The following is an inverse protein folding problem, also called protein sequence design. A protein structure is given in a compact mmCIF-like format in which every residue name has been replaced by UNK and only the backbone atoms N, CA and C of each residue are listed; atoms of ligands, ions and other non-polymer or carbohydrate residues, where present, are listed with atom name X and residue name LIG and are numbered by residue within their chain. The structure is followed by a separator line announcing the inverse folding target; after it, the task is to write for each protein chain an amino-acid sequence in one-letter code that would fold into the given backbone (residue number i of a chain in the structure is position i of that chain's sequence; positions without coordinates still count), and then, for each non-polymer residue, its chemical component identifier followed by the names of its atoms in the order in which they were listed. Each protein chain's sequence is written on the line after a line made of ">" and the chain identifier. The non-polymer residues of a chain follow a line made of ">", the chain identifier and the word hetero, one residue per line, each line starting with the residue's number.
data_IF_256571078514
#
_entry.id   IF_256571078514
#
_cell.length_a   1.000
_cell.length_b   1.000
_cell.length_c   1.000
_cell.angle_alpha   90.00
_cell.angle_beta   90.00
_cell.angle_gamma   90.00
#
_symmetry.space_group_name_H-M   'P 1'
#
loop_
_entity.id
_entity.type
_entity.pdbx_description
1 polymer ?
#
# COMPACT_ATOMS: atom_id res chain seq x y z
N UNK A 1 10.79 49.30 30.25
CA UNK A 1 9.37 48.61 29.88
C UNK A 1 9.62 47.09 29.93
N UNK A 2 9.07 46.27 31.05
CA UNK A 2 8.87 45.29 31.15
C UNK A 2 8.60 44.33 30.11
N UNK A 3 9.57 42.92 30.08
CA UNK A 3 9.12 41.48 29.13
C UNK A 3 7.96 41.79 28.60
N UNK A 4 7.61 41.02 27.92
CA UNK A 4 6.99 39.77 27.30
C UNK A 4 7.83 38.82 26.46
N UNK A 5 8.04 37.13 27.55
CA UNK A 5 8.40 35.92 27.04
C UNK A 5 6.26 35.50 26.74
N UNK A 6 6.70 35.06 25.25
CA UNK A 6 5.10 33.89 25.00
C UNK A 6 6.24 32.91 24.19
N UNK A 7 6.57 32.02 25.19
CA UNK A 7 6.60 30.39 24.57
C UNK A 7 5.74 30.16 23.03
N UNK A 8 6.84 29.93 22.16
CA UNK A 8 6.34 29.34 20.93
C UNK A 8 6.88 27.42 21.59
N UNK A 9 5.96 26.78 21.61
CA UNK A 9 5.83 25.44 21.75
C UNK A 9 7.30 24.56 20.37
N UNK A 10 8.37 24.53 20.75
CA UNK A 10 8.59 23.31 19.84
C UNK A 10 7.65 21.82 19.09
N UNK A 11 7.65 22.45 17.73
CA UNK A 11 7.20 21.49 17.35
C UNK A 11 7.77 21.05 16.04
N UNK A 12 8.99 21.05 16.68
CA UNK A 12 10.19 20.04 15.15
C UNK A 12 9.45 18.80 15.40
N UNK A 13 9.30 18.13 14.27
CA UNK A 13 9.01 17.25 13.68
C UNK A 13 10.21 16.33 13.75
N UNK A 14 10.10 15.54 14.44
CA UNK A 14 11.59 14.67 14.73
C UNK A 14 11.95 14.08 12.86
N UNK A 15 13.42 14.07 12.24
CA UNK A 15 13.39 13.49 11.58
C UNK A 15 12.99 11.88 10.48
N UNK A 16 12.57 11.15 11.49
CA UNK A 16 11.84 10.43 11.82
C UNK A 16 10.36 10.23 10.98
N UNK A 17 9.96 11.45 11.62
CA UNK A 17 8.23 12.24 11.37
C UNK A 17 8.57 12.67 9.80
N UNK A 18 9.37 13.21 9.55
CA UNK A 18 9.53 14.01 8.25
C UNK A 18 10.45 12.80 7.63
N UNK A 19 10.39 11.85 7.91
CA UNK A 19 11.21 10.29 6.84
C UNK A 19 10.49 10.38 6.63
N UNK A 20 9.37 9.41 7.33
CA UNK A 20 7.82 8.74 6.91
C UNK A 20 7.13 9.33 6.11
N UNK A 21 6.96 10.57 6.08
CA UNK A 21 5.81 11.45 5.09
C UNK A 21 6.53 11.35 3.76
N UNK A 22 8.19 11.08 3.43
CA UNK A 22 8.99 11.20 2.09
C UNK A 22 8.75 10.26 1.63
N UNK A 23 8.36 8.61 1.77
CA UNK A 23 8.28 7.08 1.17
C UNK A 23 7.63 6.66 0.34
N UNK A 24 6.23 8.06 0.48
CA UNK A 24 5.06 7.63 -0.87
C UNK A 24 5.51 9.19 -1.88
N UNK A 25 6.09 9.93 -1.22
CA UNK A 25 6.49 11.45 -1.96
C UNK A 25 7.93 11.23 -3.36
N UNK A 26 8.75 10.21 -2.43
CA UNK A 26 9.21 9.34 -3.34
C UNK A 26 9.01 8.65 -4.37
N UNK A 27 8.54 7.72 -4.03
CA UNK A 27 7.73 6.64 -4.88
C UNK A 27 6.89 7.66 -6.00
N UNK A 28 6.29 8.69 -5.99
CA UNK A 28 5.30 9.38 -6.44
C UNK A 28 6.42 10.19 -7.67
N UNK A 29 7.63 10.27 -6.52
CA UNK A 29 8.34 11.18 -7.36
C UNK A 29 8.73 10.22 -8.22
N UNK A 30 9.41 9.01 -8.35
CA UNK A 30 9.86 8.08 -9.31
C UNK A 30 9.17 7.76 -10.28
N UNK A 31 7.24 7.15 -10.18
CA UNK A 31 6.78 6.87 -11.23
C UNK A 31 6.57 8.01 -12.00
N UNK A 32 6.34 9.45 -11.50
CA UNK A 32 6.48 10.44 -12.84
C UNK A 32 7.44 10.37 -13.47
N UNK A 33 8.79 10.59 -12.83
CA UNK A 33 9.87 10.77 -13.67
C UNK A 33 10.13 9.55 -14.45
N UNK A 34 8.98 8.19 -14.15
CA UNK A 34 9.30 6.98 -15.05
C UNK A 34 8.12 7.48 -16.42
N UNK A 35 7.56 8.51 -16.11
CA UNK A 35 6.10 8.66 -17.14
C UNK A 35 5.15 7.81 -16.81
N UNK A 36 4.93 7.17 -15.86
CA UNK A 36 3.73 6.13 -15.84
C UNK A 36 1.96 6.67 -15.01
N UNK A 37 2.53 8.03 -15.38
CA UNK A 37 1.53 8.65 -15.19
C UNK A 37 0.14 8.47 -16.60
N UNK A 38 -0.98 8.79 -16.64
CA UNK A 38 -2.42 8.35 -17.43
C UNK A 38 -2.92 9.90 -17.74
N UNK A 39 -3.67 10.31 -18.59
CA UNK A 39 -4.81 11.02 -18.41
C UNK A 39 -5.39 11.20 -16.89
N UNK A 40 -5.38 10.12 -16.12
CA UNK A 40 -5.86 10.32 -14.71
C UNK A 40 -4.62 10.55 -13.69
N UNK A 41 -4.04 11.87 -12.49
CA UNK A 41 -3.34 11.42 -11.22
C UNK A 41 -3.17 10.30 -10.83
N UNK A 42 -2.13 9.60 -10.54
CA UNK A 42 -1.91 8.98 -9.11
C UNK A 42 -2.93 9.22 -7.92
N UNK A 43 -3.26 8.00 -7.23
CA UNK A 43 -4.49 8.17 -6.58
C UNK A 43 -3.72 7.59 -5.41
N UNK A 44 -3.95 7.89 -4.22
CA UNK A 44 -3.29 6.65 -2.92
C UNK A 44 -4.38 6.85 -1.53
N UNK A 45 -4.50 6.04 -1.42
CA UNK A 45 -5.30 5.58 0.09
C UNK A 45 -4.50 6.58 1.47
N UNK A 46 -5.72 6.91 1.89
CA UNK A 46 -5.74 7.63 3.33
C UNK A 46 -5.05 6.53 4.54
N UNK A 47 -4.57 7.09 5.59
CA UNK A 47 -4.19 6.66 6.50
C UNK A 47 -5.74 5.55 7.32
N UNK A 48 -6.50 6.34 7.62
CA UNK A 48 -7.61 5.27 7.76
C UNK A 48 -7.76 4.60 7.00
N UNK A 49 -7.89 4.69 5.98
CA UNK A 49 -8.55 3.18 5.09
C UNK A 49 -7.60 2.26 4.77
N UNK A 50 -6.10 2.56 4.92
CA UNK A 50 -5.00 1.51 5.64
C UNK A 50 -5.08 0.79 6.93
N UNK A 51 -5.92 1.45 8.10
CA UNK A 51 -6.13 1.38 8.96
C UNK A 51 -7.30 0.27 9.31
N UNK A 52 -8.38 0.66 9.35
CA UNK A 52 -9.77 -0.12 8.53
C UNK A 52 -9.35 -1.75 8.06
N UNK A 53 -8.40 -1.75 7.05
CA UNK A 53 -7.94 -2.69 5.88
C UNK A 53 -7.44 -3.85 6.71
N UNK A 54 -5.80 -3.44 7.73
CA UNK A 54 -5.57 -4.02 9.01
C UNK A 54 -6.65 -4.63 10.09
N UNK A 55 -7.25 -3.58 10.29
CA UNK A 55 -7.94 -4.12 11.57
C UNK A 55 -9.29 -5.24 11.17
N UNK A 56 -9.91 -5.17 9.83
CA UNK A 56 -11.01 -5.67 9.52
C UNK A 56 -10.60 -7.36 8.82
N UNK A 57 -9.15 -7.10 8.69
CA UNK A 57 -8.69 -8.70 8.37
C UNK A 57 -7.57 -8.98 9.70
N UNK A 58 -7.45 -8.07 10.45
CA UNK A 58 -6.30 -8.79 12.10
C UNK A 58 -5.18 -8.95 11.35
N UNK A 59 -4.70 -8.32 10.67
CA UNK A 59 -3.40 -8.00 9.98
C UNK A 59 -2.98 -6.72 10.26
N UNK A 60 -0.95 -6.77 10.50
CA UNK A 60 -0.62 -5.68 10.18
C UNK A 60 0.74 -5.41 8.39
N UNK A 61 -0.13 -4.88 7.90
CA UNK A 61 0.92 -4.48 6.69
C UNK A 61 2.43 -4.19 6.60
N UNK A 62 3.47 -4.60 5.66
CA UNK A 62 4.68 -4.12 6.33
C UNK A 62 4.78 -2.49 5.56
N UNK A 63 5.32 -1.72 6.22
CA UNK A 63 5.51 -0.10 6.14
C UNK A 63 5.91 0.33 4.70
N UNK A 64 6.36 -0.91 3.79
CA UNK A 64 7.52 -0.33 2.33
C UNK A 64 5.56 -0.75 1.33
N UNK A 65 4.83 -1.43 2.18
CA UNK A 65 3.38 -1.84 1.20
C UNK A 65 2.47 -0.57 1.78
N UNK A 66 2.52 -0.48 2.76
CA UNK A 66 1.40 1.02 3.64
C UNK A 66 1.95 2.03 2.69
N UNK A 67 3.34 2.56 2.37
CA UNK A 67 3.90 3.26 1.75
C UNK A 67 3.35 3.39 0.47
N UNK A 68 2.92 2.50 -0.38
CA UNK A 68 2.90 2.29 -1.63
C UNK A 68 1.35 2.44 -1.39
N UNK A 69 0.65 2.03 -0.60
CA UNK A 69 -1.07 2.17 -0.85
C UNK A 69 -1.35 3.44 -0.33
N UNK A 70 -0.54 4.43 0.28
CA UNK A 70 -0.76 5.69 0.61
C UNK A 70 -0.34 6.60 -0.26
N UNK A 71 0.58 6.16 -1.52
CA UNK A 71 0.99 6.85 -2.86
C UNK A 71 0.17 6.62 -3.78
N UNK A 72 -0.60 5.27 -4.04
CA UNK A 72 -0.72 5.03 -4.96
C UNK A 72 -2.14 3.81 -5.23
N UNK A 73 -2.57 3.21 -3.59
CA UNK A 73 -3.32 2.62 -3.60
C UNK A 73 -4.64 2.03 -4.57
N UNK A 74 -5.28 3.80 -4.64
CA UNK A 74 -6.45 3.57 -5.29
C UNK A 74 -6.36 3.71 -7.08
N UNK A 75 -5.05 4.26 -7.24
CA UNK A 75 -4.45 4.39 -9.04
C UNK A 75 -3.66 4.45 -8.78
N UNK A 76 -2.70 3.74 -9.59
CA UNK A 76 -0.73 3.62 -9.82
C UNK A 76 -0.63 3.77 -11.29
N UNK A 77 -1.56 4.54 -11.78
CA UNK A 77 -0.85 4.79 -12.98
C UNK A 77 -0.61 3.29 -13.92
N UNK A 78 0.47 3.29 -14.78
CA UNK A 78 0.84 2.29 -15.69
C UNK A 78 1.72 1.25 -15.11
N UNK A 79 1.99 1.56 -13.45
CA UNK A 79 2.74 0.44 -12.89
C UNK A 79 2.69 -1.16 -12.70
N UNK A 80 1.48 -1.10 -12.79
CA UNK A 80 0.73 -2.63 -12.80
C UNK A 80 0.04 -2.64 -14.08
N UNK A 81 -0.34 -2.08 -15.22
CA UNK A 81 -0.95 -2.10 -16.53
C UNK A 81 -1.15 -3.80 -17.32
N UNK A 82 -2.44 -4.01 -16.59
CA UNK A 82 -3.06 -5.58 -16.67
C UNK A 82 -2.64 -6.46 -15.66
N UNK A 83 -2.49 -6.23 -14.61
CA UNK A 83 -2.65 -6.89 -13.38
C UNK A 83 -3.87 -5.70 -12.28
N UNK A 84 -4.20 -6.69 -11.39
CA UNK A 84 -5.03 -5.96 -10.82
C UNK A 84 -4.45 -5.85 -9.23
N UNK A 85 -4.30 -4.65 -8.90
CA UNK A 85 -3.59 -4.23 -7.42
C UNK A 85 -4.51 -3.54 -6.79
N UNK A 86 -5.66 -3.26 -7.33
CA UNK A 86 -6.78 -2.22 -6.82
C UNK A 86 -6.45 -2.28 -5.24
N UNK A 87 -6.63 -1.11 -4.05
CA UNK A 87 -7.06 -1.58 -2.76
C UNK A 87 -7.92 -1.79 -2.33
N UNK A 88 -8.98 -1.80 -3.16
CA UNK A 88 -10.64 -2.04 -3.13
C UNK A 88 -10.79 -3.49 -3.10
N UNK A 89 -9.67 -4.39 -3.75
CA UNK A 89 -9.89 -5.93 -4.54
C UNK A 89 -8.85 -6.45 -3.53
N UNK A 90 -8.30 -5.82 -2.47
CA UNK A 90 -7.63 -6.89 -1.70
C UNK A 90 -7.85 -8.01 -0.82
N UNK A 91 -9.32 -7.22 -0.16
CA UNK A 91 -9.58 -8.91 0.47
C UNK A 91 -9.74 -9.92 -0.45
N UNK A 92 -10.76 -9.48 -1.67
CA UNK A 92 -11.32 -10.65 -2.43
C UNK A 92 -9.99 -11.10 -3.00
N UNK A 93 -8.52 -10.69 -3.27
CA UNK A 93 -7.25 -11.33 -3.81
C UNK A 93 -7.34 -12.75 -2.85
N UNK A 94 -7.57 -12.26 -1.36
CA UNK A 94 -7.11 -13.21 -0.37
C UNK A 94 -7.63 -14.80 -0.58
N UNK A 95 -8.62 -14.48 -0.76
CA UNK A 95 -10.25 -15.74 -1.57
C UNK A 95 -9.75 -16.44 -2.86
N UNK A 96 -9.52 -15.25 -3.84
CA UNK A 96 -9.71 -15.73 -4.76
C UNK A 96 -7.92 -16.62 -4.97
N UNK A 97 -6.71 -15.97 -4.41
CA UNK A 97 -6.00 -16.97 -4.01
C UNK A 97 -5.90 -18.61 -4.04
N UNK A 98 -6.84 -18.74 -2.64
CA UNK A 98 -7.22 -19.74 -2.76
C UNK A 98 -7.74 -20.64 -3.40
N UNK A 99 -8.42 -19.99 -3.95
CA UNK A 99 -9.75 -20.67 -4.97
C UNK A 99 -8.64 -21.41 -6.18
N UNK A 100 -7.85 -20.35 -6.72
CA UNK A 100 -7.24 -20.36 -7.57
C UNK A 100 -6.24 -22.00 -7.68
N UNK A 101 -5.70 -21.68 -6.38
CA UNK A 101 -4.91 -23.17 -6.21
C UNK A 101 -5.70 -24.40 -5.67
N UNK A 102 -6.83 -24.38 -5.50
CA UNK A 102 -7.72 -25.58 -5.12
C UNK A 102 -8.41 -26.22 -6.57
N UNK A 103 -8.55 -25.07 -8.06
CA UNK A 103 -9.02 -25.40 -8.82
C UNK A 103 -8.34 -25.96 -9.81
N UNK A 104 -6.82 -25.71 -9.26
CA UNK A 104 -5.98 -26.39 -10.71
C UNK A 104 -5.47 -27.68 -9.83
N UNK A 105 -6.10 -28.13 -8.75
CA UNK A 105 -5.57 -29.26 -8.06
C UNK A 105 -3.62 -28.98 -7.39
N UNK A 106 -3.29 -27.82 -7.43
CA UNK A 106 -2.13 -27.60 -7.56
C UNK A 106 -1.71 -28.07 -6.06
N UNK A 107 -0.61 -28.59 -5.52
CA UNK A 107 0.38 -29.38 -4.93
C UNK A 107 0.71 -27.89 -3.72
N UNK A 108 0.65 -26.55 -3.86
CA UNK A 108 1.35 -25.63 -3.46
C UNK A 108 0.39 -25.30 -2.08
N UNK A 109 0.83 -25.09 -1.18
CA UNK A 109 0.19 -24.27 -0.03
C UNK A 109 0.68 -23.13 0.01
N UNK A 110 -0.25 -22.22 0.44
CA UNK A 110 0.13 -20.93 0.32
C UNK A 110 0.21 -20.71 2.28
N UNK A 111 1.28 -20.45 2.81
CA UNK A 111 0.83 -20.31 4.04
C UNK A 111 0.11 -19.17 5.22
N UNK A 112 -0.23 -19.48 6.02
CA UNK A 112 -1.71 -18.26 6.56
C UNK A 112 -1.37 -17.17 7.20
N UNK A 113 0.42 -16.79 6.65
CA UNK A 113 0.57 -15.40 6.91
C UNK A 113 1.30 -14.63 5.46
N UNK A 114 0.50 -15.41 4.52
CA UNK A 114 0.59 -14.79 2.99
C UNK A 114 -0.67 -13.55 3.48
N UNK A 115 0.03 -12.91 2.49
CA UNK A 115 -0.56 -11.72 2.01
C UNK A 115 -0.67 -11.47 0.92
N UNK A 116 -1.92 -11.68 -0.48
CA UNK A 116 -2.13 -11.25 -2.31
C UNK A 116 -2.35 -10.15 -2.04
N UNK A 117 -1.19 -9.60 -3.02
CA UNK A 117 -1.50 -7.73 -3.09
C UNK A 117 -1.77 -8.04 -4.51
N UNK A 118 -1.79 -8.68 -5.64
CA UNK A 118 -2.39 -8.82 -7.00
C UNK A 118 -2.76 -10.40 -7.38
N UNK A 119 -3.54 -10.73 -8.31
CA UNK A 119 -3.68 -11.77 -8.99
C UNK A 119 -3.79 -10.88 -10.87
N UNK A 120 -3.13 -11.39 -11.60
CA UNK A 120 -3.34 -11.37 -13.08
C UNK A 120 -3.80 -12.77 -13.56
N UNK A 121 -5.05 -12.51 -14.24
CA UNK A 121 -5.73 -13.11 -14.95
C UNK A 121 -6.30 -14.37 -14.83
N UNK A 122 -6.26 -14.59 -13.37
CA UNK A 122 -6.56 -16.16 -13.26
C UNK A 122 -6.00 -17.05 -12.86
N UNK A 123 -4.30 -16.83 -13.12
CA UNK A 123 -3.67 -17.81 -13.30
C UNK A 123 -2.00 -17.40 -12.58
N UNK A 124 -1.69 -16.00 -11.86
CA UNK A 124 -0.61 -16.17 -11.46
C UNK A 124 -1.07 -14.67 -10.05
N UNK A 125 -0.68 -16.13 -8.87
CA UNK A 125 -0.32 -14.66 -7.46
C UNK A 125 0.61 -14.25 -6.99
N UNK A 126 0.14 -12.71 -6.80
CA UNK A 126 1.43 -11.94 -6.04
C UNK A 126 1.33 -11.57 -4.73
N UNK A 127 2.37 -12.36 -3.90
CA UNK A 127 1.83 -12.00 -2.22
C UNK A 127 3.26 -12.33 -1.81
N UNK A 128 3.49 -11.42 -0.21
CA UNK A 128 4.14 -11.07 0.76
C UNK A 128 3.59 -12.11 1.99
N UNK A 129 4.76 -12.42 2.76
CA UNK A 129 4.11 -12.70 3.89
C UNK A 129 4.05 -11.52 5.27
N UNK A 130 3.23 -11.50 5.44
CA UNK A 130 2.74 -10.68 6.82
C UNK A 130 3.59 -11.66 8.33
N UNK A 131 4.35 -10.65 9.35
CA UNK A 131 5.15 -11.35 10.54
C UNK A 131 3.75 -11.40 11.18
#
# INVERSE_FOLDING_TARGET
>A
MKELNEVIPNNELSLEDVGLFVKSDYLLKLLHEKELNTDRPFDGCIEAEIKLLEQEMGIKLPESYRQYLLAVGHYSGRLFQGSDTSFSHLKEFQDEAKELIRENNNPVVLPDSTFTFSIHQGYEIRFFQIK
#
